data_IF_115491655018
#
_entry.id   IF_115491655018
#
_cell.length_a   1.000
_cell.length_b   1.000
_cell.length_c   1.000
_cell.angle_alpha   90.00
_cell.angle_beta   90.00
_cell.angle_gamma   90.00
#
_symmetry.space_group_name_H-M   'P 1'
#
loop_
_entity.id
_entity.type
_entity.pdbx_description
1 polymer ?
#
# COMPACT_ATOMS: atom_id res chain seq x y z
N UNK A 1 5.62 -10.76 20.94
CA UNK A 1 5.84 -9.72 20.07
C UNK A 1 6.69 -8.38 20.43
N UNK A 2 6.98 -7.94 20.22
CA UNK A 2 7.95 -6.69 20.17
C UNK A 2 6.52 -5.71 20.07
N UNK A 3 6.82 -4.78 20.83
CA UNK A 3 5.45 -3.13 21.37
C UNK A 3 5.82 -2.76 19.86
N UNK A 4 7.17 -2.84 18.83
CA UNK A 4 7.25 -1.79 17.88
C UNK A 4 6.26 -2.41 16.79
N UNK A 5 6.96 -3.62 16.52
CA UNK A 5 6.41 -4.81 15.61
C UNK A 5 4.72 -4.62 15.44
N UNK A 6 4.02 -4.85 16.66
CA UNK A 6 2.39 -4.51 16.89
C UNK A 6 2.05 -3.45 16.52
N UNK A 7 2.73 -2.10 16.91
CA UNK A 7 2.76 -1.10 16.27
C UNK A 7 2.95 -0.58 14.87
N UNK A 8 3.62 -0.87 14.52
CA UNK A 8 3.85 -1.19 12.68
C UNK A 8 2.70 -1.90 11.84
N UNK A 9 2.42 -2.89 12.42
CA UNK A 9 1.09 -4.20 11.94
C UNK A 9 -0.11 -3.08 12.07
N UNK A 10 -0.35 -2.45 13.81
CA UNK A 10 -1.75 -1.83 13.77
C UNK A 10 -1.45 -0.43 12.61
N UNK A 11 -0.22 0.22 12.52
CA UNK A 11 -0.48 1.55 11.53
C UNK A 11 -0.66 1.14 10.33
N UNK A 12 -0.63 -0.45 9.83
CA UNK A 12 -0.62 -0.77 8.29
C UNK A 12 -2.07 -1.43 8.23
N UNK A 13 -2.59 -1.83 9.51
CA UNK A 13 -3.95 -2.45 9.13
C UNK A 13 -4.79 -1.16 9.17
N UNK A 14 -4.57 0.13 9.82
CA UNK A 14 -5.59 1.44 10.14
C UNK A 14 -5.52 2.53 8.37
N UNK A 15 -4.20 2.25 8.02
CA UNK A 15 -4.20 2.47 6.59
C UNK A 15 -5.20 1.77 5.76
N UNK A 16 -4.96 0.77 5.88
CA UNK A 16 -5.98 -0.21 4.92
C UNK A 16 -7.65 -0.12 5.05
N UNK A 17 -7.70 0.11 6.20
CA UNK A 17 -9.18 0.72 6.77
C UNK A 17 -9.34 1.82 6.34
N UNK A 18 -8.45 2.66 6.02
CA UNK A 18 -8.72 3.81 5.37
C UNK A 18 -8.76 4.06 4.00
N UNK A 19 -8.01 2.93 3.84
CA UNK A 19 -8.06 2.84 2.30
C UNK A 19 -9.97 2.98 1.35
N UNK A 20 -9.60 1.86 2.53
CA UNK A 20 -11.47 0.51 2.47
C UNK A 20 -12.71 1.53 2.35
N UNK A 21 -12.48 2.51 3.63
CA UNK A 21 -13.46 3.28 3.57
C UNK A 21 -13.75 4.90 2.74
N UNK A 22 -12.14 5.23 2.47
CA UNK A 22 -12.48 6.49 1.15
C UNK A 22 -12.72 5.69 0.08
N UNK A 23 -12.22 4.50 -0.49
CA UNK A 23 -13.37 3.21 -1.15
C UNK A 23 -14.52 3.38 -1.34
N UNK A 24 -14.97 3.29 -0.48
CA UNK A 24 -16.61 3.30 -0.01
C UNK A 24 -17.47 4.62 -0.46
N UNK A 25 -16.64 5.60 0.36
CA UNK A 25 -17.13 6.57 0.07
C UNK A 25 -17.38 7.00 -1.32
N UNK A 26 -16.10 7.29 -1.97
CA UNK A 26 -16.08 7.58 -3.45
C UNK A 26 -16.97 6.58 -4.54
N UNK A 27 -16.98 5.66 -4.13
CA UNK A 27 -18.47 4.70 -4.88
C UNK A 27 -19.89 4.77 -4.72
N UNK A 28 -20.31 5.54 -3.43
CA UNK A 28 -21.77 5.53 -2.55
C UNK A 28 -21.70 6.84 -2.83
N UNK A 29 -22.83 7.13 -3.65
CA UNK A 29 -23.51 8.64 -3.45
C UNK A 29 -24.31 8.94 -1.89
N UNK A 30 -24.76 7.60 -1.44
CA UNK A 30 -25.53 7.90 0.11
C UNK A 30 -24.69 8.25 0.84
N UNK A 31 -23.42 7.73 0.68
CA UNK A 31 -22.36 8.00 1.67
C UNK A 31 -22.17 9.11 1.87
N UNK A 32 -21.47 10.13 0.41
CA UNK A 32 -21.69 11.78 0.00
C UNK A 32 -22.41 12.32 0.63
N UNK A 33 -23.81 12.01 0.57
CA UNK A 33 -24.68 12.63 0.98
C UNK A 33 -24.63 13.23 2.39
N UNK A 34 -24.66 11.92 2.95
CA UNK A 34 -24.83 11.79 4.56
C UNK A 34 -23.57 12.73 4.93
N UNK A 35 -22.13 12.62 4.25
CA UNK A 35 -20.88 13.29 4.71
C UNK A 35 -21.03 14.87 4.28
N UNK A 36 -21.93 15.25 3.28
CA UNK A 36 -21.60 16.37 2.88
C UNK A 36 -20.97 16.68 1.96
N UNK A 37 -20.91 15.66 1.04
CA UNK A 37 -19.79 15.53 0.01
C UNK A 37 -20.20 15.79 -1.57
N UNK A 38 -19.31 16.52 -1.95
CA UNK A 38 -20.07 16.87 -3.49
C UNK A 38 -20.07 15.57 -4.60
N UNK A 39 -21.23 15.05 -5.13
CA UNK A 39 -21.23 13.81 -5.51
C UNK A 39 -20.35 13.03 -6.79
N UNK A 40 -19.83 14.33 -7.40
CA UNK A 40 -18.81 13.89 -8.06
C UNK A 40 -17.13 13.60 -7.81
N UNK A 41 -17.06 13.51 -6.35
CA UNK A 41 -15.85 13.57 -5.70
C UNK A 41 -15.25 12.60 -5.28
N UNK A 42 -14.10 11.98 -5.37
CA UNK A 42 -13.95 11.06 -5.40
C UNK A 42 -12.15 10.95 -4.54
N UNK A 43 -11.97 9.79 -4.17
CA UNK A 43 -10.84 9.66 -3.29
C UNK A 43 -9.74 8.37 -3.68
N UNK A 44 -10.10 8.17 -4.91
CA UNK A 44 -8.92 6.97 -5.82
C UNK A 44 -7.81 6.80 -5.34
N UNK A 45 -6.93 7.82 -5.21
CA UNK A 45 -5.83 8.56 -5.47
C UNK A 45 -4.99 8.11 -4.09
N UNK A 46 -6.39 8.49 -2.91
CA UNK A 46 -5.97 8.41 -1.82
C UNK A 46 -6.00 6.52 -1.34
N UNK A 47 -6.68 6.15 -1.73
CA UNK A 47 -7.07 4.32 -1.45
C UNK A 47 -5.67 4.05 -2.18
N UNK A 48 -5.16 4.42 -3.64
CA UNK A 48 -3.92 3.69 -3.70
C UNK A 48 -3.09 3.99 -3.01
N UNK A 49 -2.52 5.20 -2.48
CA UNK A 49 -1.77 5.66 -1.79
C UNK A 49 -1.98 5.03 -0.33
N UNK A 50 -2.96 5.03 0.06
CA UNK A 50 -3.41 4.47 1.38
C UNK A 50 -2.51 2.66 1.58
N UNK A 51 -2.73 2.09 0.70
CA UNK A 51 -2.64 0.65 0.66
C UNK A 51 -0.97 0.28 0.33
N UNK A 52 -0.44 1.75 -0.27
CA UNK A 52 1.10 1.66 -0.55
C UNK A 52 1.61 1.44 1.16
N UNK A 53 1.13 2.84 1.60
CA UNK A 53 1.47 2.72 3.23
C UNK A 53 1.27 1.60 3.99
N UNK A 54 0.17 0.91 3.69
CA UNK A 54 -0.11 -0.35 4.48
C UNK A 54 1.00 -1.75 4.31
N UNK A 55 1.33 -1.83 2.95
CA UNK A 55 2.46 -2.62 2.49
C UNK A 55 3.51 -2.10 3.10
N UNK A 56 3.89 -1.05 2.99
CA UNK A 56 5.07 -0.03 2.94
C UNK A 56 5.38 -1.07 5.01
N UNK A 57 4.28 -0.69 6.07
CA UNK A 57 4.55 -0.69 6.91
C UNK A 57 4.59 -2.21 7.73
N UNK A 58 3.42 -3.01 6.77
CA UNK A 58 3.72 -4.39 7.00
C UNK A 58 5.46 -4.99 6.74
N UNK A 59 6.11 -4.76 5.57
CA UNK A 59 7.28 -4.92 5.42
C UNK A 59 7.95 -4.05 6.27
N UNK A 60 8.14 -3.08 6.93
CA UNK A 60 8.79 -2.98 8.38
C UNK A 60 9.01 -3.52 9.56
N UNK A 61 7.34 -4.19 9.42
CA UNK A 61 7.00 -5.09 10.91
C UNK A 61 7.68 -6.35 10.45
N UNK A 62 7.75 -6.60 9.76
CA UNK A 62 8.94 -8.09 9.29
C UNK A 62 9.97 -7.73 9.59
N UNK A 63 10.57 -6.90 8.98
CA UNK A 63 12.22 -6.70 9.21
C UNK A 63 12.39 -6.28 10.61
N UNK A 64 11.60 -5.51 11.01
CA UNK A 64 11.88 -5.32 12.62
C UNK A 64 11.96 -6.57 13.26
N UNK A 65 11.19 -7.48 13.19
CA UNK A 65 10.97 -8.94 13.90
C UNK A 65 12.37 -9.88 13.03
N UNK A 66 13.02 -9.75 11.96
CA UNK A 66 14.39 -10.02 11.79
C UNK A 66 15.73 -8.68 12.47
N UNK A 67 15.64 -7.76 12.96
CA UNK A 67 16.47 -7.15 13.56
C UNK A 67 16.86 -5.90 12.47
N UNK A 68 16.27 -5.98 11.75
CA UNK A 68 16.50 -5.00 10.19
C UNK A 68 16.05 -3.71 10.68
N UNK A 69 16.11 -2.69 10.48
CA UNK A 69 15.85 -1.51 11.59
C UNK A 69 16.21 -0.16 9.65
N UNK A 70 14.85 0.19 9.10
CA UNK A 70 15.20 1.46 7.86
C UNK A 70 14.93 2.62 8.80
N UNK A 71 15.65 3.91 7.97
CA UNK A 71 15.36 5.02 8.73
C UNK A 71 15.71 5.97 7.68
N UNK A 72 15.15 7.36 7.52
CA UNK A 72 15.77 8.41 6.73
C UNK A 72 17.27 8.36 7.00
N UNK A 73 17.67 8.78 5.36
CA UNK A 73 17.30 8.93 4.09
C UNK A 73 16.60 8.43 3.32
N UNK A 74 15.67 8.32 2.46
CA UNK A 74 15.05 7.20 1.72
C UNK A 74 14.82 5.63 2.04
N UNK A 75 13.82 5.87 2.96
CA UNK A 75 12.97 4.97 4.08
C UNK A 75 12.60 3.69 3.36
N UNK A 76 12.08 4.50 2.20
CA UNK A 76 10.89 3.99 1.67
C UNK A 76 11.82 2.92 0.97
N UNK A 77 12.97 3.32 -0.24
CA UNK A 77 13.75 2.57 -0.87
C UNK A 77 14.56 1.51 -0.08
N UNK A 78 14.78 1.75 0.79
CA UNK A 78 15.97 0.87 2.09
C UNK A 78 14.67 -0.31 2.20
N UNK A 79 13.66 0.12 2.97
CA UNK A 79 12.91 -0.95 2.98
C UNK A 79 12.43 -2.25 1.86
N UNK A 80 12.20 -2.25 0.78
CA UNK A 80 11.70 -2.44 -0.14
C UNK A 80 13.17 -3.14 -0.46
N UNK A 81 14.20 -3.04 -0.48
CA UNK A 81 15.70 -3.36 -0.63
C UNK A 81 16.38 -4.34 0.25
N UNK A 82 15.66 -4.09 1.28
CA UNK A 82 15.88 -5.11 2.97
C UNK A 82 14.73 -6.16 2.64
N UNK A 83 13.41 -6.50 1.95
CA UNK A 83 12.70 -7.16 2.16
C UNK A 83 12.82 -8.34 1.09
N UNK A 84 13.40 -6.97 -0.47
CA UNK A 84 13.76 -8.04 -1.23
C UNK A 84 14.88 -8.93 -1.35
N UNK A 85 15.64 -9.06 -0.37
CA UNK A 85 16.76 -9.76 0.43
C UNK A 85 16.17 -11.28 0.12
N UNK A 86 14.88 -11.28 1.23
CA UNK A 86 14.60 -12.25 2.16
C UNK A 86 13.22 -13.23 0.61
N UNK A 87 12.93 -12.34 -0.15
CA UNK A 87 12.39 -13.02 -1.45
C UNK A 87 13.45 -13.56 -2.56
N UNK A 88 14.67 -13.03 -2.50
CA UNK A 88 15.79 -13.51 -3.35
C UNK A 88 16.10 -14.53 -2.82
N UNK A 89 16.47 -14.70 -1.22
CA UNK A 89 17.02 -16.02 -0.50
C UNK A 89 16.07 -16.98 -0.66
N UNK A 90 14.76 -16.86 -0.64
CA UNK A 90 13.60 -17.72 -1.21
C UNK A 90 13.10 -18.06 0.54
N UNK A 91 13.17 -16.84 1.17
CA UNK A 91 12.71 -16.74 2.69
C UNK A 91 11.32 -16.66 2.54
N UNK A 92 11.22 -15.44 1.67
CA UNK A 92 9.72 -15.09 1.41
C UNK A 92 9.03 -15.57 -0.16
N UNK A 93 7.77 -15.45 -0.68
CA UNK A 93 7.31 -15.84 -1.70
C UNK A 93 7.52 -14.64 -2.84
N UNK A 94 8.01 -15.08 -3.94
CA UNK A 94 8.17 -13.94 -5.11
C UNK A 94 6.50 -12.98 -5.18
N UNK A 95 5.52 -13.92 -4.88
CA UNK A 95 4.23 -13.42 -4.97
C UNK A 95 3.98 -12.05 -4.01
N UNK A 96 4.57 -11.80 -3.00
CA UNK A 96 4.79 -10.68 -1.89
C UNK A 96 5.77 -9.84 -2.73
N UNK A 97 6.58 -9.53 -3.45
CA UNK A 97 7.21 -9.19 -3.97
C UNK A 97 6.75 -8.31 -5.11
N UNK A 98 6.00 -9.17 -5.92
CA UNK A 98 5.26 -8.99 -7.24
C UNK A 98 3.81 -7.99 -6.31
N UNK A 99 3.53 -8.15 -5.86
CA UNK A 99 2.45 -6.84 -4.81
C UNK A 99 3.18 -6.03 -4.41
N UNK A 100 4.35 -5.99 -3.70
CA UNK A 100 5.38 -4.48 -3.25
C UNK A 100 5.52 -4.08 -4.40
N UNK A 101 6.24 -4.69 -5.21
CA UNK A 101 6.81 -4.13 -6.94
C UNK A 101 5.10 -2.87 -7.30
N UNK A 102 4.31 -3.55 -7.65
CA UNK A 102 2.92 -3.18 -8.15
C UNK A 102 2.27 -2.07 -8.06
N UNK A 103 2.29 -2.27 -6.48
CA UNK A 103 2.06 -1.17 -5.76
C UNK A 103 3.00 0.04 -4.95
N UNK A 104 4.25 -0.24 -5.22
CA UNK A 104 4.85 1.20 -5.51
C UNK A 104 5.26 1.47 -6.84
N UNK A 105 4.62 1.41 -7.73
CA UNK A 105 4.75 1.51 -9.28
C UNK A 105 3.58 2.48 -9.05
N UNK A 106 2.59 1.71 -9.26
CA UNK A 106 1.31 2.74 -9.09
C UNK A 106 1.77 4.06 -7.79
N UNK A 107 2.00 4.03 -7.06
CA UNK A 107 2.58 5.04 -5.79
C UNK A 107 3.33 6.29 -6.38
N UNK A 108 4.67 5.45 -6.87
CA UNK A 108 5.19 6.46 -7.94
C UNK A 108 4.83 7.45 -9.09
N UNK A 109 3.92 6.52 -9.43
CA UNK A 109 3.38 7.27 -10.87
C UNK A 109 2.31 8.21 -10.41
N UNK A 110 1.49 8.19 -8.75
CA UNK A 110 0.57 9.26 -8.53
C UNK A 110 1.30 10.69 -8.03
N UNK A 111 2.80 10.36 -7.36
CA UNK A 111 3.61 11.65 -6.92
C UNK A 111 4.26 11.55 -8.20
N UNK A 112 4.50 11.42 -9.29
CA UNK A 112 5.28 12.35 -10.60
C UNK A 112 3.96 12.73 -11.03
N UNK A 113 2.84 12.11 -10.92
CA UNK A 113 1.51 13.19 -11.38
C UNK A 113 1.56 14.34 -11.20
N UNK A 114 1.54 14.58 -9.18
CA UNK A 114 1.61 16.24 -8.29
C UNK A 114 2.74 16.85 -8.64
N UNK A 115 3.90 16.57 -8.96
CA UNK A 115 4.80 17.30 -9.35
C UNK A 115 4.99 17.00 -10.80
N UNK A 116 3.90 17.30 -11.31
CA UNK A 116 4.00 17.53 -13.28
C UNK A 116 5.00 16.47 -13.57
N UNK A 117 5.75 15.74 -13.27
CA UNK A 117 6.31 14.95 -14.03
C UNK A 117 5.79 13.28 -14.70
N UNK A 118 6.36 13.17 -15.92
CA UNK A 118 5.38 12.26 -16.97
C UNK A 118 6.52 11.19 -16.22
N UNK A 119 5.80 10.25 -16.02
CA UNK A 119 6.02 8.85 -15.71
C UNK A 119 6.90 7.86 -17.11
N UNK A 120 8.20 7.67 -17.05
CA UNK A 120 8.69 7.14 -18.09
C UNK A 120 8.79 5.24 -17.84
N UNK A 121 7.70 4.99 -16.97
CA UNK A 121 7.69 3.92 -16.79
C UNK A 121 6.62 3.41 -17.87
N UNK A 122 6.76 2.60 -18.76
CA UNK A 122 5.30 2.10 -20.00
C UNK A 122 4.40 1.08 -19.23
N UNK A 123 4.45 0.79 -18.28
CA UNK A 123 3.67 -0.40 -17.85
C UNK A 123 2.41 -0.26 -16.89
N UNK A 124 2.27 1.03 -16.64
CA UNK A 124 1.00 1.95 -15.98
C UNK A 124 0.51 3.28 -16.39
N UNK A 125 -0.62 3.06 -17.01
CA UNK A 125 -1.04 4.37 -18.08
C UNK A 125 -2.42 4.41 -16.59
N UNK A 126 -2.21 5.67 -15.69
CA UNK A 126 -3.18 6.27 -14.99
C UNK A 126 -4.29 7.27 -15.80
N UNK A 127 -5.37 6.99 -15.76
CA UNK A 127 -6.68 8.13 -15.97
C UNK A 127 -6.89 8.86 -14.62
N UNK A 128 -7.03 10.25 -15.39
CA UNK A 128 -7.30 11.27 -14.44
C UNK A 128 -8.69 11.33 -14.28
N UNK A 129 -9.26 10.05 -14.95
CA UNK A 129 -11.25 10.13 -14.77
C UNK A 129 -11.46 9.53 -13.70
N UNK A 130 -12.34 9.94 -12.63
CA UNK A 130 -12.49 9.07 -11.62
C UNK A 130 -12.85 7.35 -11.58
N UNK A 131 -14.00 7.08 -13.04
CA UNK A 131 -14.17 6.06 -13.13
C UNK A 131 -13.25 5.23 -13.46
N UNK A 132 -12.42 5.59 -14.49
CA UNK A 132 -11.25 5.13 -14.89
C UNK A 132 -10.11 4.38 -13.75
N UNK A 133 -10.09 4.87 -12.42
CA UNK A 133 -9.44 4.62 -11.24
C UNK A 133 -10.07 3.45 -10.75
N UNK A 134 -11.11 3.10 -10.77
CA UNK A 134 -11.53 2.47 -9.81
C UNK A 134 -11.37 0.70 -9.92
N UNK A 135 -10.92 0.33 -10.92
CA UNK A 135 -10.34 -0.83 -11.18
C UNK A 135 -9.15 -0.77 -10.30
N UNK A 136 -8.34 0.03 -10.95
CA UNK A 136 -6.74 0.37 -10.23
C UNK A 136 -6.78 0.39 -8.63
N UNK A 137 -8.00 1.23 -7.77
CA UNK A 137 -7.92 1.49 -6.49
C UNK A 137 -8.25 -0.32 -6.01
N UNK A 138 -9.39 -0.56 -6.62
CA UNK A 138 -10.00 -2.00 -6.61
C UNK A 138 -8.35 -3.45 -6.11
N UNK A 139 -7.73 -3.14 -7.08
CA UNK A 139 -6.70 -3.96 -7.32
C UNK A 139 -5.95 -3.45 -6.32
N UNK A 140 -5.42 -2.11 -5.55
CA UNK A 140 -4.79 -1.98 -4.44
C UNK A 140 -5.40 -2.32 -3.69
N UNK A 141 -6.67 -2.30 -3.14
CA UNK A 141 -7.11 -3.01 -1.48
C UNK A 141 -6.58 -4.80 -1.85
N UNK A 142 -7.13 -5.42 -2.99
CA UNK A 142 -6.84 -6.53 -2.93
C UNK A 142 -5.64 -6.67 -2.93
N UNK A 143 -4.18 -6.36 -2.89
CA UNK A 143 -3.27 -6.45 -3.28
C UNK A 143 -2.64 -6.60 -1.64
N UNK A 144 -3.05 -5.28 -1.11
CA UNK A 144 -2.42 -4.58 0.29
C UNK A 144 -3.38 -5.53 1.59
N UNK A 145 -4.57 -6.21 1.15
CA UNK A 145 -4.94 -7.15 2.09
C UNK A 145 -4.33 -8.08 2.18
N UNK A 146 -4.04 -8.85 0.53
CA UNK A 146 -3.48 -10.05 0.21
C UNK A 146 -2.20 -10.19 1.29
N UNK A 147 -1.06 -8.79 1.29
CA UNK A 147 0.14 -9.17 1.52
C UNK A 147 0.07 -8.91 3.06
N UNK A 148 -0.68 -7.61 3.15
CA UNK A 148 -0.93 -7.90 4.86
C UNK A 148 -1.29 -9.28 5.72
N UNK A 149 -2.14 -10.10 5.17
CA UNK A 149 -2.21 -11.14 5.71
C UNK A 149 -1.69 -12.08 5.71
N UNK A 150 -0.67 -12.43 4.49
CA UNK A 150 0.54 -13.50 4.57
C UNK A 150 1.45 -13.03 5.15
N UNK A 151 1.95 -11.58 5.66
CA UNK A 151 3.23 -11.28 6.56
C UNK A 151 2.87 -11.84 8.07
N UNK A 152 1.37 -11.07 8.22
CA UNK A 152 1.00 -11.48 9.56
C UNK A 152 0.80 -12.91 9.86
N UNK A 153 0.50 -13.38 8.81
CA UNK A 153 0.88 -14.91 9.73
C UNK A 153 1.96 -15.55 9.66
N UNK A 154 2.72 -14.69 9.01
CA UNK A 154 4.17 -15.87 9.14
C UNK A 154 4.79 -15.07 10.54
N UNK A 155 4.45 -13.73 10.57
CA UNK A 155 5.01 -12.59 12.21
C UNK A 155 4.10 -13.38 13.37
N UNK A 156 3.27 -13.70 13.34
CA UNK A 156 2.67 -14.56 14.62
C UNK A 156 2.73 -16.29 14.17
N UNK A 157 3.38 -16.66 13.74
CA UNK A 157 3.80 -18.04 13.18
C UNK A 157 5.60 -17.86 14.17
N UNK A 158 6.42 -16.65 14.13
CA UNK A 158 7.46 -16.49 14.47
C UNK A 158 7.71 -16.17 15.83
N UNK A 159 6.93 -15.39 16.35
CA UNK A 159 6.06 -14.37 17.53
C UNK A 159 5.59 -15.36 18.71
#
# INVERSE_FOLDING_TARGET
MDFRVKSYLDRAENELLLAKTNFEISTSNELKKVLKLPSERTFFNNVISQCYYSIFYTAKAYLLLKFIETSPPDEHKKTYLEFKKFVDSGILSKQLLEIYDKETEKADFLLKIFYGEKSKRGRFTYDINANANIPYAKESLENAREFISLIKAIIEEIG
#
